data_IF_851328573888
#
_entry.id   IF_851328573888
#
_cell.length_a   1.000
_cell.length_b   1.000
_cell.length_c   1.000
_cell.angle_alpha   90.00
_cell.angle_beta   90.00
_cell.angle_gamma   90.00
#
_symmetry.space_group_name_H-M   'P 1'
#
loop_
_entity.id
_entity.type
_entity.pdbx_description
1 polymer ?
#
# COMPACT_ATOMS: atom_id res chain seq x y z
N UNK A 1 1.69 0.70 10.44
CA UNK A 1 0.96 -0.15 9.95
C UNK A 1 -0.58 -0.83 10.22
N UNK A 2 -1.55 -0.08 9.98
CA UNK A 2 -3.04 -0.82 10.52
C UNK A 2 -3.72 -1.09 9.41
N UNK A 3 -3.71 -0.62 8.68
CA UNK A 3 -4.35 -0.36 7.19
C UNK A 3 -4.35 -2.02 6.73
N UNK A 4 -5.48 -2.50 6.39
CA UNK A 4 -5.39 -4.05 5.80
C UNK A 4 -4.76 -5.47 6.39
N UNK A 5 -5.08 -4.99 7.71
CA UNK A 5 -3.83 -6.09 8.47
C UNK A 5 -5.31 -7.00 10.04
N UNK A 6 -5.82 -8.03 9.87
CA UNK A 6 -7.01 -8.31 10.57
C UNK A 6 -6.41 -8.42 12.16
N UNK A 7 -7.30 -7.70 12.55
CA UNK A 7 -7.37 -7.54 14.00
C UNK A 7 -6.72 -5.87 14.32
N UNK A 8 -6.46 -5.16 13.43
CA UNK A 8 -5.98 -3.45 13.28
C UNK A 8 -6.83 -2.76 13.24
N UNK A 9 -7.10 -1.96 13.96
CA UNK A 9 -8.22 -0.91 13.85
C UNK A 9 -7.75 0.51 12.89
N UNK A 10 -8.44 0.92 12.09
CA UNK A 10 -7.48 2.44 11.22
C UNK A 10 -7.12 3.28 12.45
N UNK A 11 -8.16 3.64 13.50
CA UNK A 11 -7.38 4.57 14.51
C UNK A 11 -6.80 4.71 15.24
N UNK A 12 -5.90 3.22 15.41
CA UNK A 12 -5.03 2.79 16.68
C UNK A 12 -3.43 4.02 15.66
N UNK A 13 -3.41 4.26 14.70
CA UNK A 13 -2.48 4.98 13.68
C UNK A 13 -2.94 6.72 14.36
N UNK A 14 -4.18 6.95 14.23
CA UNK A 14 -4.65 8.62 14.65
C UNK A 14 -4.40 8.85 15.91
N UNK A 15 -4.43 7.53 16.78
CA UNK A 15 -3.88 7.57 18.44
C UNK A 15 -2.35 7.74 18.42
N UNK A 16 -1.92 7.01 17.54
CA UNK A 16 -0.58 6.39 17.49
C UNK A 16 0.50 8.73 17.52
N UNK A 17 -0.35 8.78 16.03
CA UNK A 17 0.35 10.46 15.91
C UNK A 17 0.15 11.40 16.85
N UNK A 18 -1.27 11.52 17.43
CA UNK A 18 -1.49 11.66 18.52
C UNK A 18 -0.85 12.17 19.73
N UNK A 19 -0.37 11.05 20.21
CA UNK A 19 0.51 10.69 21.31
C UNK A 19 1.48 11.08 21.33
N UNK A 20 2.14 10.70 19.81
CA UNK A 20 3.43 11.37 19.22
C UNK A 20 3.16 12.67 19.87
N UNK A 21 2.61 13.91 18.73
CA UNK A 21 2.76 14.80 18.49
C UNK A 21 2.52 15.31 19.79
N UNK A 22 1.50 15.17 21.35
CA UNK A 22 1.91 15.07 22.59
C UNK A 22 3.11 15.29 23.00
N UNK A 23 3.75 13.99 23.11
CA UNK A 23 5.43 13.95 23.51
C UNK A 23 6.20 15.44 23.18
N UNK A 24 6.01 15.34 21.70
CA UNK A 24 6.93 16.23 20.77
C UNK A 24 6.56 17.59 21.52
N UNK A 25 5.29 17.97 21.52
CA UNK A 25 4.89 19.40 21.76
C UNK A 25 5.19 19.76 23.80
N UNK A 26 5.28 18.66 24.59
CA UNK A 26 5.68 18.39 25.91
C UNK A 26 7.88 18.32 25.76
N UNK A 27 8.45 17.79 25.16
CA UNK A 27 9.90 17.81 25.27
C UNK A 27 10.49 18.99 24.48
N UNK A 28 9.62 19.66 23.90
CA UNK A 28 10.30 20.89 22.57
C UNK A 28 10.87 20.47 21.34
N UNK A 29 10.43 19.28 21.28
CA UNK A 29 11.13 18.35 20.01
C UNK A 29 11.58 19.30 19.32
N UNK A 30 12.50 19.30 18.45
CA UNK A 30 12.63 20.21 17.07
C UNK A 30 12.80 19.24 15.90
N UNK A 31 12.55 18.13 15.78
CA UNK A 31 12.09 17.12 15.06
C UNK A 31 10.80 17.19 14.48
N UNK A 32 10.82 16.85 12.78
CA UNK A 32 9.49 17.33 11.88
C UNK A 32 8.72 16.55 11.62
N UNK A 33 7.00 16.07 11.68
CA UNK A 33 6.21 14.73 10.77
C UNK A 33 6.57 15.71 9.71
N UNK A 34 6.58 14.36 8.98
CA UNK A 34 6.26 14.38 7.73
C UNK A 34 5.05 13.39 6.92
N UNK A 35 4.61 13.95 6.50
CA UNK A 35 2.70 13.11 5.93
C UNK A 35 3.09 12.60 4.24
N UNK A 36 2.90 11.63 3.93
CA UNK A 36 3.74 11.24 2.52
C UNK A 36 2.31 10.48 2.45
N UNK A 37 1.34 10.66 1.12
CA UNK A 37 0.44 10.12 0.43
C UNK A 37 1.31 9.95 -1.14
N UNK A 38 0.69 8.69 -1.52
CA UNK A 38 0.90 8.23 -2.59
C UNK A 38 -0.23 8.17 -3.02
N UNK A 39 -0.91 8.94 -4.27
CA UNK A 39 -2.21 9.02 -5.19
C UNK A 39 -1.92 8.13 -6.16
N UNK A 40 -2.87 7.00 -5.76
CA UNK A 40 -3.10 5.65 -7.24
C UNK A 40 -1.93 4.96 -6.39
N UNK A 41 -1.41 4.80 -5.19
CA UNK A 41 -0.37 3.90 -5.27
C UNK A 41 -0.28 2.43 -6.50
N UNK A 42 -1.06 1.85 -6.02
CA UNK A 42 -1.65 0.68 -7.19
C UNK A 42 -1.10 1.01 -8.54
N UNK A 43 -1.17 2.24 -9.04
CA UNK A 43 -1.21 2.49 -10.44
C UNK A 43 0.73 2.44 -11.17
N UNK A 44 1.22 2.67 -10.05
CA UNK A 44 2.69 3.40 -10.34
C UNK A 44 3.67 1.63 -9.43
N UNK A 45 2.78 0.80 -9.48
CA UNK A 45 3.27 -0.57 -8.94
C UNK A 45 4.55 -1.02 -10.17
N UNK A 46 5.88 -0.99 -9.91
CA UNK A 46 6.74 -1.18 -11.13
C UNK A 46 6.22 -3.24 -10.80
N UNK A 47 5.87 -3.71 -12.21
CA UNK A 47 6.37 -5.33 -12.01
C UNK A 47 7.21 -5.89 -11.48
N UNK A 48 8.64 -5.52 -11.67
CA UNK A 48 9.42 -6.51 -11.30
C UNK A 48 9.53 -5.92 -9.75
N UNK A 49 9.22 -4.88 -9.19
CA UNK A 49 9.26 -4.38 -8.04
C UNK A 49 8.37 -5.32 -7.10
N UNK A 50 7.61 -5.77 -7.52
CA UNK A 50 6.26 -6.14 -7.45
C UNK A 50 6.71 -7.85 -6.67
N UNK A 51 7.08 -8.57 -8.01
CA UNK A 51 7.94 -9.82 -8.33
C UNK A 51 9.35 -10.21 -7.07
N UNK A 52 10.13 -9.56 -6.98
CA UNK A 52 11.62 -9.03 -6.54
C UNK A 52 11.16 -9.11 -5.14
N UNK A 53 9.92 -8.49 -4.17
CA UNK A 53 10.05 -8.45 -2.81
C UNK A 53 8.92 -9.58 -2.50
N UNK A 54 8.00 -10.27 -3.56
CA UNK A 54 7.46 -11.84 -3.22
C UNK A 54 8.41 -12.82 -3.53
N UNK A 55 9.45 -12.52 -4.11
CA UNK A 55 10.45 -13.18 -3.97
C UNK A 55 11.70 -13.58 -2.78
N UNK A 56 12.10 -12.46 -2.28
CA UNK A 56 12.34 -11.60 -1.04
C UNK A 56 12.02 -12.49 0.33
N UNK A 57 10.75 -12.30 0.34
CA UNK A 57 9.70 -12.87 1.28
C UNK A 57 9.32 -14.55 1.11
N UNK A 58 10.11 -15.45 -0.19
CA UNK A 58 10.12 -16.69 0.43
C UNK A 58 8.85 -17.19 -0.53
N UNK A 59 7.21 -16.57 -1.36
CA UNK A 59 6.39 -16.86 -1.76
C UNK A 59 6.65 -17.91 -2.55
N UNK A 60 6.26 -18.98 -3.19
CA UNK A 60 6.47 -20.06 -4.06
C UNK A 60 6.14 -19.10 -5.34
N UNK A 61 7.17 -19.81 -6.33
CA UNK A 61 6.99 -18.98 -7.82
C UNK A 61 6.02 -18.97 -8.24
N UNK A 62 5.19 -20.30 -8.19
CA UNK A 62 4.00 -20.59 -9.25
C UNK A 62 2.98 -19.42 -8.44
N UNK A 63 2.88 -18.76 -7.58
CA UNK A 63 2.13 -17.83 -6.48
C UNK A 63 2.63 -16.54 -6.97
N UNK A 64 4.07 -16.18 -7.08
CA UNK A 64 4.45 -14.95 -7.69
C UNK A 64 3.98 -14.78 -9.23
N UNK A 65 4.31 -15.70 -9.98
CA UNK A 65 3.69 -15.57 -11.19
C UNK A 65 1.87 -15.85 -11.63
N UNK A 66 1.37 -16.09 -11.03
CA UNK A 66 -0.34 -16.20 -10.38
C UNK A 66 -0.21 -14.56 -10.28
N UNK A 67 -0.16 -13.87 -9.23
CA UNK A 67 -0.02 -12.31 -9.13
C UNK A 67 0.37 -11.43 -10.33
N UNK A 68 1.39 -11.64 -10.25
CA UNK A 68 1.93 -11.00 -11.43
C UNK A 68 1.31 -10.85 -12.87
N UNK A 69 0.61 -11.55 -13.03
CA UNK A 69 -0.38 -12.25 -14.64
C UNK A 69 -1.87 -11.71 -14.04
N UNK A 70 -2.37 -11.50 -13.00
CA UNK A 70 -3.21 -11.03 -12.18
C UNK A 70 -3.34 -9.62 -12.41
N UNK A 71 -2.29 -8.97 -12.12
CA UNK A 71 -1.88 -7.38 -11.95
C UNK A 71 -1.92 -7.09 -13.31
N UNK A 72 -0.79 -7.45 -13.79
CA UNK A 72 -0.34 -6.83 -15.32
C UNK A 72 -0.93 -7.40 -16.80
N UNK A 73 -1.20 -8.58 -16.25
CA UNK A 73 -1.37 -9.19 -17.80
C UNK A 73 -3.15 -8.94 -18.19
N UNK A 74 -3.52 -8.93 -16.76
CA UNK A 74 -4.92 -8.81 -17.31
C UNK A 74 -5.38 -7.77 -17.84
N UNK A 75 -6.15 -7.50 -18.98
CA UNK A 75 -6.73 -6.53 -19.48
C UNK A 75 -8.26 -6.48 -19.63
N UNK A 76 -8.49 -5.42 -18.11
CA UNK A 76 -10.11 -5.09 -18.12
C UNK A 76 -10.82 -4.18 -18.93
N UNK A 77 -11.82 -4.84 -19.76
CA UNK A 77 -12.13 -3.75 -21.10
C UNK A 77 -13.67 -3.70 -20.42
N UNK A 78 -14.75 -2.24 -20.46
CA UNK A 78 -15.85 -2.54 -20.19
C UNK A 78 -16.72 -2.26 -21.50
N UNK A 79 -17.57 -2.59 -21.28
CA UNK A 79 -19.09 -2.77 -22.51
C UNK A 79 -19.70 -1.13 -21.71
N UNK A 80 -19.58 0.15 -22.67
CA UNK A 80 -20.54 0.94 -22.07
C UNK A 80 -21.31 1.10 -23.10
N UNK A 81 -22.48 0.86 -22.99
CA UNK A 81 -23.66 1.21 -24.19
C UNK A 81 -23.43 0.23 -25.50
N UNK A 82 -22.91 -0.81 -25.75
CA UNK A 82 -22.51 -1.61 -27.11
C UNK A 82 -20.76 -1.24 -27.57
N UNK A 83 -20.50 -0.02 -26.81
CA UNK A 83 -19.00 -0.03 -27.12
C UNK A 83 -18.03 -0.41 -26.35
N UNK A 84 -17.07 -1.26 -26.70
CA UNK A 84 -16.56 -1.58 -26.08
C UNK A 84 -15.09 -0.89 -25.61
N UNK A 85 -14.66 -0.11 -24.62
CA UNK A 85 -13.41 0.75 -24.79
C UNK A 85 -12.65 -0.15 -24.08
#
# INVERSE_FOLDING_TARGET
QTRFVRGRFIADNDMLVKTIMEQAWLTQSTRFGLLLDQEKAYNYVYPLSLQQVLQHFHFPSSLVDCICNLFFSTRIQVNVNGHIS
#
